data_IF_476510891478
#
_entry.id   IF_476510891478
#
_cell.length_a   1.000
_cell.length_b   1.000
_cell.length_c   1.000
_cell.angle_alpha   90.00
_cell.angle_beta   90.00
_cell.angle_gamma   90.00
#
_symmetry.space_group_name_H-M   'P 1'
#
loop_
_entity.id
_entity.type
_entity.pdbx_description
1 polymer ?
#
# COMPACT_ATOMS: atom_id res chain seq x y z
N UNK A 1 -44.77 11.99 -59.41
CA UNK A 1 -44.82 11.38 -58.07
C UNK A 1 -43.70 10.72 -57.61
N UNK A 2 -42.63 11.27 -57.78
CA UNK A 2 -41.30 10.71 -56.97
C UNK A 2 -41.50 10.29 -56.11
N UNK A 3 -40.97 8.90 -55.41
CA UNK A 3 -41.39 9.17 -53.70
C UNK A 3 -39.35 8.76 -53.46
N UNK A 4 -38.86 9.70 -52.60
CA UNK A 4 -37.79 10.08 -51.74
C UNK A 4 -37.60 8.90 -50.92
N UNK A 5 -36.87 7.85 -50.65
CA UNK A 5 -37.07 6.70 -49.54
C UNK A 5 -35.30 7.82 -49.18
N UNK A 6 -35.83 7.96 -47.53
CA UNK A 6 -34.76 8.52 -46.67
C UNK A 6 -34.31 7.07 -45.72
N UNK A 7 -32.98 6.78 -46.16
CA UNK A 7 -32.23 6.00 -45.42
C UNK A 7 -31.57 6.84 -44.00
N UNK A 8 -31.82 5.67 -42.98
CA UNK A 8 -31.80 6.02 -41.72
C UNK A 8 -30.72 5.08 -41.60
N UNK A 9 -29.42 5.78 -41.87
CA UNK A 9 -28.48 5.19 -41.24
C UNK A 9 -28.30 5.45 -39.68
N UNK A 10 -28.54 4.49 -38.96
CA UNK A 10 -28.04 3.96 -37.70
C UNK A 10 -26.79 4.02 -37.34
N UNK A 11 -26.15 4.81 -36.91
CA UNK A 11 -24.21 4.73 -36.84
C UNK A 11 -24.80 4.13 -35.33
N UNK A 12 -24.75 3.11 -34.69
CA UNK A 12 -23.84 2.25 -33.92
C UNK A 12 -22.98 2.72 -33.01
N UNK A 13 -23.04 3.41 -31.83
CA UNK A 13 -22.09 4.19 -31.56
C UNK A 13 -21.46 3.06 -30.06
N UNK A 14 -20.95 2.22 -30.44
CA UNK A 14 -20.32 0.58 -29.73
C UNK A 14 -18.99 1.07 -29.95
N UNK A 15 -18.45 1.75 -28.77
CA UNK A 15 -17.01 2.45 -28.20
C UNK A 15 -16.89 2.87 -27.06
N UNK A 16 -16.06 1.80 -26.41
CA UNK A 16 -15.37 2.75 -25.41
C UNK A 16 -16.26 2.84 -23.80
N UNK A 17 -16.16 1.92 -23.29
CA UNK A 17 -16.90 1.92 -21.92
C UNK A 17 -15.87 1.42 -21.10
N UNK A 18 -14.25 0.61 -22.09
CA UNK A 18 -13.61 -0.33 -20.88
C UNK A 18 -12.73 0.23 -20.18
N UNK A 19 -12.62 1.37 -19.58
CA UNK A 19 -11.63 2.28 -18.74
C UNK A 19 -12.70 3.06 -17.18
N UNK A 20 -13.47 3.29 -17.58
CA UNK A 20 -14.63 3.82 -16.60
C UNK A 20 -14.61 2.83 -15.24
N UNK A 21 -14.43 1.39 -15.50
CA UNK A 21 -14.89 0.79 -14.30
C UNK A 21 -13.07 1.02 -13.15
N UNK A 22 -12.31 1.08 -13.35
CA UNK A 22 -10.98 1.32 -12.72
C UNK A 22 -11.01 2.93 -11.73
N UNK A 23 -12.40 3.87 -12.05
CA UNK A 23 -11.79 4.86 -11.77
C UNK A 23 -12.57 5.52 -10.43
N UNK A 24 -12.98 4.45 -9.92
CA UNK A 24 -13.83 4.80 -8.78
C UNK A 24 -13.61 4.17 -7.19
N UNK A 25 -12.48 3.30 -7.30
CA UNK A 25 -11.96 2.93 -6.16
C UNK A 25 -11.21 3.52 -5.16
N UNK A 26 -12.34 4.05 -3.85
CA UNK A 26 -11.60 4.36 -2.94
C UNK A 26 -10.17 3.81 -2.52
N UNK A 27 -8.69 5.09 -2.49
CA UNK A 27 -7.82 4.52 -2.41
C UNK A 27 -7.28 5.03 -0.79
N UNK A 28 -6.54 4.52 0.19
CA UNK A 28 -6.06 4.45 1.37
C UNK A 28 -4.43 3.90 0.98
N UNK A 29 -3.75 5.75 1.76
CA UNK A 29 -2.20 5.37 2.05
C UNK A 29 -2.07 4.63 3.01
N UNK A 30 -1.48 3.57 3.44
CA UNK A 30 -1.52 2.95 4.80
C UNK A 30 -0.04 3.14 5.00
N UNK A 31 0.35 3.56 6.39
CA UNK A 31 2.19 3.30 6.51
C UNK A 31 2.43 3.52 7.62
N UNK A 32 3.89 2.51 8.09
CA UNK A 32 4.18 2.44 9.15
C UNK A 32 5.68 3.24 9.01
N UNK A 33 5.91 3.97 10.15
CA UNK A 33 7.11 4.69 10.01
C UNK A 33 7.46 5.08 11.37
N UNK A 34 9.09 4.99 11.61
CA UNK A 34 9.86 5.66 12.59
C UNK A 34 10.59 6.54 12.88
N UNK A 35 11.21 6.84 11.51
CA UNK A 35 12.66 7.58 11.36
C UNK A 35 11.26 8.99 10.41
N UNK A 36 10.49 8.92 10.10
CA UNK A 36 9.98 9.57 9.65
C UNK A 36 10.05 9.38 7.80
N UNK A 37 10.93 8.73 7.74
CA UNK A 37 11.33 8.45 6.02
C UNK A 37 9.87 7.96 5.11
N UNK A 38 9.49 7.06 6.00
CA UNK A 38 7.88 6.36 5.12
C UNK A 38 7.07 7.52 5.29
N UNK A 39 7.38 8.16 6.48
CA UNK A 39 5.72 9.07 6.17
C UNK A 39 5.87 9.82 5.55
N UNK A 40 7.05 10.59 5.08
CA UNK A 40 7.19 11.52 4.20
C UNK A 40 6.84 11.13 3.01
N UNK A 41 7.28 9.88 2.24
CA UNK A 41 6.74 9.24 0.95
C UNK A 41 5.18 9.28 1.18
N UNK A 42 4.31 8.65 2.51
CA UNK A 42 3.39 8.12 1.96
C UNK A 42 2.43 9.46 2.04
N UNK A 43 2.76 10.60 2.84
CA UNK A 43 1.90 12.14 2.53
C UNK A 43 1.94 12.57 1.48
N UNK A 44 3.50 12.23 0.89
CA UNK A 44 3.14 12.87 -0.77
C UNK A 44 2.89 12.23 -1.58
N UNK A 45 2.69 10.82 -1.71
CA UNK A 45 1.97 9.92 -2.16
C UNK A 45 0.18 10.18 -2.12
N UNK A 46 -0.31 10.31 -1.20
CA UNK A 46 -1.67 10.49 -0.85
C UNK A 46 -1.85 11.72 -1.71
N UNK A 47 -1.39 12.76 -1.30
CA UNK A 47 -1.35 14.31 -1.62
C UNK A 47 -1.40 14.09 -3.47
N UNK A 48 -0.49 13.23 -3.82
CA UNK A 48 -0.23 12.83 -5.46
C UNK A 48 -1.56 12.50 -6.00
N UNK A 49 -1.58 11.63 -5.33
CA UNK A 49 -3.42 10.43 -6.34
C UNK A 49 -4.79 11.39 -5.59
N UNK A 50 -4.53 11.87 -3.95
CA UNK A 50 -5.75 12.29 -3.65
C UNK A 50 -6.77 11.01 -2.79
N UNK A 51 -5.72 10.32 -1.85
CA UNK A 51 -5.78 9.25 -1.06
C UNK A 51 -6.57 9.83 -0.01
N UNK A 52 -6.95 8.86 1.20
CA UNK A 52 -6.88 9.31 2.25
C UNK A 52 -5.73 8.52 3.00
N UNK A 53 -5.16 9.06 4.66
CA UNK A 53 -4.11 8.52 4.63
C UNK A 53 -4.32 7.49 6.07
N UNK A 54 -3.54 6.44 6.54
CA UNK A 54 -3.63 6.24 7.78
C UNK A 54 -1.97 5.60 8.37
N UNK A 55 -1.97 6.12 9.06
CA UNK A 55 -0.84 6.02 9.94
C UNK A 55 -1.33 4.49 10.99
N UNK A 56 0.27 3.29 10.70
CA UNK A 56 -0.01 2.42 11.84
C UNK A 56 0.63 3.07 13.38
N UNK A 57 0.24 3.14 14.14
CA UNK A 57 0.87 3.62 15.80
C UNK A 57 1.36 2.25 16.11
N UNK A 58 2.36 1.95 16.92
CA UNK A 58 2.82 0.99 18.03
C UNK A 58 2.38 1.53 19.37
N UNK A 59 1.96 0.72 19.63
CA UNK A 59 1.27 1.05 21.37
C UNK A 59 2.93 1.56 22.44
N UNK A 60 3.78 0.78 21.77
CA UNK A 60 5.24 1.10 22.48
C UNK A 60 6.09 2.21 21.20
N UNK A 61 6.17 2.98 21.44
CA UNK A 61 6.80 3.83 20.61
C UNK A 61 8.68 3.48 20.41
N UNK A 62 9.23 2.85 19.07
CA UNK A 62 10.39 2.18 19.39
C UNK A 62 11.30 3.64 19.42
N UNK A 63 12.57 3.00 20.29
CA UNK A 63 13.69 3.85 20.75
C UNK A 63 14.95 3.73 19.52
N UNK A 64 15.63 4.71 19.72
CA UNK A 64 17.01 4.17 18.76
C UNK A 64 17.33 3.11 18.90
N UNK A 65 17.63 2.64 20.62
CA UNK A 65 18.23 1.26 20.73
C UNK A 65 17.31 0.26 20.46
N UNK A 66 15.98 0.63 20.48
CA UNK A 66 15.33 -0.84 19.96
C UNK A 66 15.43 -0.81 18.16
N UNK A 67 16.17 0.38 17.42
CA UNK A 67 16.37 -0.01 16.10
C UNK A 67 17.59 -0.14 15.99
N UNK A 68 18.48 -0.43 16.97
CA UNK A 68 19.91 -0.75 16.29
C UNK A 68 20.10 -2.21 16.24
N UNK A 69 20.03 -2.82 14.66
CA UNK A 69 20.18 -3.57 13.91
C UNK A 69 21.26 -4.07 13.98
N UNK A 70 22.22 -3.98 15.00
CA UNK A 70 23.84 -4.10 15.16
C UNK A 70 23.48 -4.88 16.41
N UNK A 71 22.61 -5.25 17.39
CA UNK A 71 22.45 -5.81 18.83
C UNK A 71 21.36 -6.44 18.14
N UNK A 72 21.50 -7.97 18.42
CA UNK A 72 20.86 -9.04 18.13
C UNK A 72 19.65 -8.91 19.69
N UNK A 73 19.93 -8.37 20.53
CA UNK A 73 18.89 -8.37 21.80
C UNK A 73 17.97 -6.81 21.29
N UNK A 74 18.09 -6.11 20.45
CA UNK A 74 17.19 -5.04 20.37
C UNK A 74 16.12 -5.15 19.89
N UNK A 75 15.11 -4.79 20.31
CA UNK A 75 13.76 -5.33 19.85
C UNK A 75 12.94 -5.07 18.56
N UNK A 76 13.53 -4.92 17.80
CA UNK A 76 13.81 -4.75 15.99
C UNK A 76 14.21 -6.55 15.45
N UNK A 77 15.73 -6.71 16.20
CA UNK A 77 16.15 -7.72 15.79
C UNK A 77 15.32 -9.12 16.20
N UNK A 78 14.66 -8.39 18.10
CA UNK A 78 14.13 -9.93 18.59
C UNK A 78 12.67 -9.72 17.64
N UNK A 79 12.23 -8.94 17.10
CA UNK A 79 10.90 -9.42 16.85
C UNK A 79 11.10 -9.59 15.45
N UNK A 80 11.78 -9.53 14.35
CA UNK A 80 12.60 -9.86 13.26
C UNK A 80 13.04 -11.22 12.73
N UNK A 81 13.27 -11.72 14.15
CA UNK A 81 14.20 -13.21 13.97
C UNK A 81 12.76 -14.11 14.46
N UNK A 82 11.87 -13.37 15.19
CA UNK A 82 10.29 -14.23 15.23
C UNK A 82 9.41 -14.24 14.29
N UNK A 83 9.03 -15.25 13.68
CA UNK A 83 7.91 -15.14 12.31
C UNK A 83 6.91 -15.18 13.28
N UNK A 84 6.62 -15.20 14.38
CA UNK A 84 5.19 -15.03 15.22
C UNK A 84 5.04 -13.47 15.76
N UNK A 85 6.23 -12.90 15.75
CA UNK A 85 5.77 -11.42 16.49
C UNK A 85 4.80 -10.63 16.07
N UNK A 86 3.99 -10.36 16.75
CA UNK A 86 2.92 -9.37 16.53
C UNK A 86 2.81 -8.11 17.47
N UNK A 87 3.72 -6.74 17.05
CA UNK A 87 3.95 -6.15 18.18
C UNK A 87 2.23 -5.27 18.42
N UNK A 88 2.19 -4.57 19.24
CA UNK A 88 1.14 -4.17 19.44
C UNK A 88 0.50 -2.84 18.91
N UNK A 89 -0.79 -2.68 18.61
CA UNK A 89 -1.13 -1.10 17.81
C UNK A 89 -2.29 -0.39 18.83
N UNK A 90 -1.76 0.87 18.57
CA UNK A 90 -2.27 1.93 19.59
C UNK A 90 -3.46 2.21 18.75
N UNK A 91 -3.69 2.05 17.63
CA UNK A 91 -5.12 2.65 16.71
C UNK A 91 -5.49 1.45 15.58
N UNK A 92 -6.58 1.22 15.12
CA UNK A 92 -7.10 0.64 14.26
C UNK A 92 -8.28 1.55 13.44
N UNK A 93 -8.18 0.96 12.31
CA UNK A 93 -8.65 1.41 10.68
C UNK A 93 -9.99 0.56 10.73
N UNK A 94 -11.31 1.16 11.27
CA UNK A 94 -12.42 1.27 11.79
C UNK A 94 -13.71 0.87 10.00
N UNK A 95 -12.61 1.77 9.41
CA UNK A 95 -13.06 1.96 8.38
C UNK A 95 -13.10 1.47 7.01
N UNK A 96 -12.24 0.40 7.08
CA UNK A 96 -11.62 -0.66 6.17
C UNK A 96 -12.32 -0.82 4.45
N UNK A 97 -13.87 -1.20 5.41
CA UNK A 97 -14.17 -1.46 4.26
C UNK A 97 -15.18 -0.68 3.38
N UNK A 98 -14.28 1.07 3.37
CA UNK A 98 -14.64 1.91 2.63
C UNK A 98 -13.61 2.03 1.39
N UNK A 99 -12.60 1.51 1.49
CA UNK A 99 -11.41 1.16 0.44
C UNK A 99 -10.95 0.15 0.10
N UNK A 100 -11.16 -0.17 -1.50
CA UNK A 100 -10.68 -1.26 -2.01
C UNK A 100 -9.51 -1.64 -2.98
N UNK A 101 -8.62 -0.07 -2.12
CA UNK A 101 -7.08 0.12 -2.91
C UNK A 101 -6.21 0.35 -1.98
N UNK A 102 -5.08 -0.39 -1.52
CA UNK A 102 -4.50 -0.19 -0.49
C UNK A 102 -3.27 0.37 -0.89
N UNK A 103 -2.36 1.29 -0.75
CA UNK A 103 -1.09 1.49 -0.53
C UNK A 103 -0.16 1.85 0.92
N UNK A 104 0.25 -0.19 0.80
CA UNK A 104 0.64 -0.13 2.13
C UNK A 104 2.38 -0.11 2.00
N UNK A 105 2.72 1.07 2.80
CA UNK A 105 3.88 1.31 3.07
C UNK A 105 5.06 1.33 4.53
N UNK A 106 6.18 1.24 4.47
CA UNK A 106 6.56 0.81 5.76
C UNK A 106 8.47 0.90 5.54
N UNK A 107 8.80 0.76 6.63
CA UNK A 107 10.69 0.78 5.90
C UNK A 107 10.68 -0.79 5.62
N UNK A 108 12.28 -1.04 4.92
CA UNK A 108 12.79 -2.21 4.70
C UNK A 108 13.47 -2.87 6.29
N UNK A 109 12.93 -3.99 6.89
CA UNK A 109 13.75 -4.93 8.03
C UNK A 109 13.98 -6.02 7.28
N UNK A 110 15.43 -6.24 7.72
CA UNK A 110 15.83 -7.63 7.24
C UNK A 110 15.02 -7.93 5.93
N UNK A 111 15.04 -7.15 5.11
CA UNK A 111 14.66 -7.51 3.29
C UNK A 111 13.00 -7.81 3.12
N UNK A 112 12.79 -7.35 4.89
CA UNK A 112 10.82 -7.49 4.05
C UNK A 112 10.21 -6.00 5.34
N UNK A 113 8.45 -6.23 5.54
CA UNK A 113 8.41 -5.22 6.60
C UNK A 113 8.35 -5.84 8.21
N UNK A 114 8.31 -4.79 8.41
CA UNK A 114 8.18 -5.48 10.14
C UNK A 114 7.30 -5.55 10.75
N UNK A 115 7.14 -6.37 11.43
CA UNK A 115 6.03 -7.34 12.18
C UNK A 115 4.72 -6.87 12.76
N UNK A 116 5.36 -5.66 13.05
CA UNK A 116 3.95 -4.29 13.26
C UNK A 116 2.79 -4.46 11.92
N UNK A 117 3.08 -4.54 10.85
CA UNK A 117 2.50 -4.64 9.11
C UNK A 117 1.88 -5.90 9.39
N UNK A 118 2.23 -7.03 9.95
CA UNK A 118 1.70 -8.68 9.91
C UNK A 118 0.91 -8.10 10.41
N UNK A 119 0.75 -7.49 11.91
CA UNK A 119 -0.54 -6.92 13.06
C UNK A 119 -1.86 -6.67 12.27
N UNK A 120 -1.38 -5.24 11.82
CA UNK A 120 -2.48 -4.53 10.82
C UNK A 120 -2.89 -5.43 9.85
N UNK A 121 -2.31 -6.04 9.16
CA UNK A 121 -2.66 -7.06 8.14
C UNK A 121 -3.91 -8.01 8.94
N UNK A 122 -3.32 -8.46 9.87
CA UNK A 122 -4.36 -9.59 10.90
C UNK A 122 -5.61 -9.00 11.69
N UNK A 123 -5.39 -7.38 11.95
CA UNK A 123 -6.47 -6.99 13.00
C UNK A 123 -7.78 -6.15 11.87
N UNK A 124 -7.06 -5.99 10.34
CA UNK A 124 -7.86 -5.12 9.51
C UNK A 124 -8.68 -6.42 8.50
N UNK A 125 -9.85 -6.35 8.29
CA UNK A 125 -10.56 -7.00 6.86
C UNK A 125 -9.98 -6.63 5.59
N UNK A 126 -9.09 -7.21 5.31
CA UNK A 126 -8.61 -7.15 3.67
C UNK A 126 -9.06 -7.95 2.30
N UNK A 127 -10.25 -8.83 2.76
CA UNK A 127 -10.90 -9.55 2.26
C UNK A 127 -11.19 -8.33 0.85
N UNK A 128 -10.76 -9.28 -0.53
CA UNK A 128 -11.30 -8.41 -1.62
C UNK A 128 -10.36 -7.34 -1.75
N UNK A 129 -9.34 -6.86 -1.06
CA UNK A 129 -9.05 -5.56 -1.32
C UNK A 129 -7.59 -6.33 -1.99
N UNK A 130 -7.18 -4.43 -2.48
CA UNK A 130 -6.00 -4.84 -3.46
C UNK A 130 -5.20 -4.03 -2.84
N UNK A 131 -3.90 -4.66 -2.27
CA UNK A 131 -3.11 -4.01 -1.33
C UNK A 131 -1.84 -3.67 -2.46
N UNK A 132 -0.90 -2.43 -2.89
CA UNK A 132 0.03 -2.09 -3.32
C UNK A 132 1.07 -1.70 -2.37
N UNK A 133 1.93 -2.65 -2.84
CA UNK A 133 3.55 -2.14 -1.47
C UNK A 133 4.28 -1.30 -1.84
N UNK A 134 4.89 -0.31 -0.92
CA UNK A 134 5.59 0.48 -1.24
C UNK A 134 6.34 0.39 0.14
N UNK A 135 8.37 0.58 -0.37
CA UNK A 135 8.72 0.95 0.83
C UNK A 135 9.73 2.13 1.17
N UNK A 136 10.64 1.99 1.88
CA UNK A 136 12.00 2.93 2.50
C UNK A 136 12.96 1.99 2.30
N UNK A 137 14.34 2.84 1.73
CA UNK A 137 15.31 1.00 1.91
C UNK A 137 16.90 2.57 2.52
N UNK A 138 17.44 1.64 3.29
CA UNK A 138 18.67 2.33 3.65
C UNK A 138 19.74 1.73 2.07
N UNK A 139 19.10 0.87 1.39
CA UNK A 139 20.05 -0.29 0.42
C UNK A 139 19.35 -1.57 0.32
N UNK A 140 18.70 -2.30 1.05
CA UNK A 140 17.81 -3.35 0.67
C UNK A 140 16.88 -3.54 -0.34
N UNK A 141 16.47 -4.35 -0.92
CA UNK A 141 15.29 -4.48 -1.64
C UNK A 141 14.14 -5.61 -0.59
N UNK A 142 13.18 -5.41 -1.57
CA UNK A 142 11.57 -5.80 -1.37
C UNK A 142 11.30 -7.41 -1.54
N UNK A 143 12.82 -7.99 -1.81
CA UNK A 143 12.36 -9.23 -2.11
C UNK A 143 11.45 -9.86 -1.21
N UNK A 144 11.30 -10.42 -0.51
CA UNK A 144 10.65 -11.55 0.19
C UNK A 144 9.63 -10.55 0.90
N UNK A 145 8.79 -9.56 0.35
CA UNK A 145 7.80 -8.60 1.24
C UNK A 145 6.37 -9.30 0.98
N UNK A 146 6.32 -9.62 -0.30
CA UNK A 146 4.93 -10.15 -0.65
C UNK A 146 4.49 -11.64 -0.07
N UNK A 147 5.63 -12.68 0.17
CA UNK A 147 5.48 -14.02 0.71
C UNK A 147 5.41 -13.76 2.28
N UNK A 148 6.65 -12.74 2.85
CA UNK A 148 6.12 -12.84 4.16
C UNK A 148 4.88 -11.76 4.46
N UNK A 149 4.27 -11.07 3.89
CA UNK A 149 2.80 -10.33 4.05
C UNK A 149 1.50 -11.28 3.96
N UNK A 150 1.30 -11.84 2.76
CA UNK A 150 0.14 -12.55 2.20
C UNK A 150 -0.30 -14.01 3.11
N UNK A 151 0.41 -14.49 4.23
CA UNK A 151 -0.66 -15.13 5.72
C UNK A 151 -1.08 -14.57 6.04
N UNK A 152 -1.06 -13.16 6.54
CA UNK A 152 -1.60 -12.13 7.49
C UNK A 152 -2.85 -11.45 6.56
N UNK A 153 -3.45 -11.45 5.38
CA UNK A 153 -4.22 -11.57 4.79
C UNK A 153 -4.30 -11.93 3.42
N UNK A 154 -4.83 -13.54 3.67
CA UNK A 154 -4.92 -14.48 2.67
C UNK A 154 -5.63 -14.35 1.76
N UNK A 155 -6.83 -13.50 1.37
CA UNK A 155 -8.12 -13.14 1.17
C UNK A 155 -7.87 -11.60 0.15
N UNK A 156 -6.65 -10.70 0.45
CA UNK A 156 -6.33 -9.93 -0.56
C UNK A 156 -5.51 -10.25 -1.49
N UNK A 157 -5.65 -8.97 -2.23
CA UNK A 157 -4.46 -9.44 -4.06
C UNK A 157 -3.52 -8.38 -3.41
N UNK A 158 -2.20 -8.88 -3.37
CA UNK A 158 -1.22 -7.84 -3.22
C UNK A 158 -0.73 -8.08 -4.58
N UNK A 159 -0.07 -6.78 -4.72
CA UNK A 159 0.74 -6.58 -5.85
C UNK A 159 2.22 -5.82 -5.12
N UNK A 160 3.55 -6.13 -6.31
CA UNK A 160 4.50 -6.16 -5.92
C UNK A 160 4.49 -4.64 -6.41
N UNK A 161 5.39 -3.78 -5.09
CA UNK A 161 5.52 -2.20 -4.95
C UNK A 161 6.91 -2.19 -5.84
N UNK A 162 7.62 -1.19 -4.90
CA UNK A 162 8.70 -0.23 -5.21
C UNK A 162 9.41 0.72 -4.19
N UNK A 163 10.55 0.10 -3.80
CA UNK A 163 11.20 0.79 -3.00
C UNK A 163 11.49 2.44 -3.31
N UNK A 164 10.89 3.40 -3.03
CA UNK A 164 10.80 4.87 -2.78
C UNK A 164 11.90 5.70 -2.30
N UNK A 165 12.20 6.68 -2.82
CA UNK A 165 12.90 7.90 -2.23
C UNK A 165 12.47 8.67 -1.54
N UNK A 166 12.44 9.00 -0.72
CA UNK A 166 11.94 10.14 0.28
C UNK A 166 11.99 11.56 -0.07
N UNK A 167 12.60 12.05 -1.07
CA UNK A 167 12.68 12.52 -1.96
C UNK A 167 11.78 12.98 -3.57
N UNK A 168 11.43 11.43 -3.68
CA UNK A 168 10.93 11.04 -4.80
C UNK A 168 9.78 12.51 -5.04
N UNK A 169 10.08 12.57 -6.65
CA UNK A 169 8.59 13.72 -6.98
C UNK A 169 7.21 13.48 -7.14
N UNK A 170 6.04 14.60 -7.61
CA UNK A 170 4.70 14.49 -7.19
C UNK A 170 4.67 13.23 -8.35
N UNK A 171 5.45 13.46 -9.61
CA UNK A 171 5.53 12.89 -11.04
C UNK A 171 5.64 11.46 -10.99
N UNK A 172 6.96 10.86 -10.09
CA UNK A 172 7.77 9.61 -10.10
C UNK A 172 6.47 9.12 -9.02
N UNK A 173 5.33 9.76 -7.98
CA UNK A 173 4.18 9.02 -7.01
C UNK A 173 3.38 8.76 -8.06
N UNK A 174 2.83 9.38 -8.69
CA UNK A 174 1.92 9.15 -10.08
C UNK A 174 2.12 8.30 -10.83
N UNK A 175 3.18 7.92 -11.28
CA UNK A 175 3.57 7.39 -12.27
C UNK A 175 3.25 5.90 -11.59
N UNK A 176 4.32 5.91 -10.14
CA UNK A 176 4.22 4.90 -9.52
C UNK A 176 2.45 4.02 -9.33
N UNK A 177 1.58 4.80 -8.72
CA UNK A 177 0.82 4.46 -8.39
C UNK A 177 -0.23 3.98 -9.53
N UNK A 178 0.12 4.73 -10.41
CA UNK A 178 -0.77 4.09 -12.19
C UNK A 178 -0.56 3.01 -12.36
N UNK A 179 1.19 2.95 -12.50
CA UNK A 179 1.81 1.31 -13.00
C UNK A 179 1.67 0.06 -12.12
N UNK A 180 1.46 0.28 -10.36
CA UNK A 180 1.95 -0.70 -9.49
C UNK A 180 0.43 -1.67 -9.59
N UNK A 181 -1.06 -0.77 -10.79
CA UNK A 181 -2.36 -1.69 -10.83
C UNK A 181 -2.48 -2.50 -12.12
N UNK A 182 -1.25 -2.43 -12.78
CA UNK A 182 -1.27 -2.91 -14.05
C UNK A 182 -0.99 -5.05 -13.79
#
# INVERSE_FOLDING_TARGET
MKRIILSLVAVTLIGLNLNAQNMNKKALVVYFSVTGNTATVANNLADAIGADIFEIEPMQLYTSDDLDWTDENSRSSIEMKDSKARPEMNNNLDDAKEYDLIYLGFPIWWYTAPKIVNTFLEKTDMAGKTIVLFATSGGSGMENTVESLKPSAPKATFKRGKVLSKDASQEELKEFAKTALK
#
